data_IF_591317599557
#
_entry.id   IF_591317599557
#
_cell.length_a   1.000
_cell.length_b   1.000
_cell.length_c   1.000
_cell.angle_alpha   90.00
_cell.angle_beta   90.00
_cell.angle_gamma   90.00
#
_symmetry.space_group_name_H-M   'P 1'
#
loop_
_entity.id
_entity.type
_entity.pdbx_description
1 polymer ?
#
# COMPACT_ATOMS: atom_id res chain seq x y z
N UNK A 1 -10.10 23.10 15.28
CA UNK A 1 -9.32 21.23 15.89
C UNK A 1 -10.63 20.12 14.98
N UNK A 2 -11.97 20.54 15.09
CA UNK A 2 -13.02 19.28 14.74
C UNK A 2 -12.66 18.51 13.28
N UNK A 3 -12.10 19.11 12.64
CA UNK A 3 -11.95 18.45 10.72
C UNK A 3 -10.65 17.67 11.00
N UNK A 4 -9.42 17.76 11.74
CA UNK A 4 -8.92 17.12 11.67
C UNK A 4 -8.84 15.08 12.16
N UNK A 5 -10.11 14.92 12.65
CA UNK A 5 -10.65 13.90 13.15
C UNK A 5 -11.00 13.19 12.14
N UNK A 6 -11.64 14.07 11.15
CA UNK A 6 -12.07 13.44 9.70
C UNK A 6 -11.09 12.47 9.25
N UNK A 7 -10.30 13.59 9.17
CA UNK A 7 -8.81 13.05 7.75
C UNK A 7 -7.98 11.82 8.72
N UNK A 8 -7.80 11.74 10.18
CA UNK A 8 -7.70 10.78 10.56
C UNK A 8 -8.46 9.17 11.08
N UNK A 9 -10.06 9.19 11.01
CA UNK A 9 -10.97 8.59 10.71
C UNK A 9 -10.55 7.73 9.34
N UNK A 10 -10.18 8.77 7.90
CA UNK A 10 -10.03 8.35 7.24
C UNK A 10 -8.57 6.99 6.71
N UNK A 11 -7.45 7.89 7.63
CA UNK A 11 -6.10 6.73 7.65
C UNK A 11 -6.71 5.66 8.13
N UNK A 12 -7.45 5.69 9.40
CA UNK A 12 -7.82 4.17 10.10
C UNK A 12 -8.94 3.23 9.03
N UNK A 13 -9.39 4.17 8.11
CA UNK A 13 -10.16 3.18 7.13
C UNK A 13 -9.62 2.87 6.21
N UNK A 14 -8.46 3.62 5.55
CA UNK A 14 -7.57 3.00 4.35
C UNK A 14 -6.84 1.80 4.95
N UNK A 15 -6.10 1.58 6.50
CA UNK A 15 -5.20 0.49 6.69
C UNK A 15 -6.62 -0.65 6.90
N UNK A 16 -7.65 -0.50 7.43
CA UNK A 16 -8.89 -1.46 8.02
C UNK A 16 -8.85 -2.20 6.64
N UNK A 17 -9.12 -1.04 5.32
CA UNK A 17 -9.94 -1.52 3.98
C UNK A 17 -8.26 -2.31 3.29
N UNK A 18 -7.03 -2.14 4.24
CA UNK A 18 -5.85 -2.81 3.14
C UNK A 18 -5.90 -4.02 4.10
N UNK A 19 -5.81 -4.53 5.66
CA UNK A 19 -5.90 -5.78 6.14
C UNK A 19 -7.12 -6.44 5.56
N UNK A 20 -8.27 -5.85 5.57
CA UNK A 20 -9.33 -6.67 5.15
C UNK A 20 -9.61 -7.22 3.95
N UNK A 21 -9.04 -6.24 2.86
CA UNK A 21 -8.44 -7.13 1.04
C UNK A 21 -7.68 -8.48 1.23
N UNK A 22 -6.33 -7.64 2.55
CA UNK A 22 -5.61 -8.89 2.04
C UNK A 22 -5.95 -10.06 3.31
N UNK A 23 -6.59 -10.04 3.70
CA UNK A 23 -7.56 -10.85 4.46
C UNK A 23 -7.96 -11.98 3.86
N UNK A 24 -9.18 -11.19 3.00
CA UNK A 24 -10.00 -11.81 2.15
C UNK A 24 -9.43 -12.53 1.17
N UNK A 25 -8.42 -12.02 0.09
CA UNK A 25 -7.69 -12.51 -0.88
C UNK A 25 -7.11 -13.74 -0.14
N UNK A 26 -6.55 -13.77 0.84
CA UNK A 26 -5.77 -14.92 1.04
C UNK A 26 -6.25 -16.01 1.98
N UNK A 27 -7.96 -16.11 2.04
CA UNK A 27 -8.56 -16.69 2.46
C UNK A 27 -9.46 -17.27 1.35
N UNK A 28 -9.61 -16.39 0.15
CA UNK A 28 -9.61 -17.27 -1.14
C UNK A 28 -9.05 -18.78 -1.54
N UNK A 29 -7.61 -17.90 -1.59
CA UNK A 29 -6.45 -18.71 -2.26
C UNK A 29 -6.10 -19.72 -1.15
N UNK A 30 -6.67 -19.77 -0.29
CA UNK A 30 -6.89 -20.74 0.91
C UNK A 30 -7.49 -22.58 0.42
N UNK A 31 -8.66 -21.60 -0.08
CA UNK A 31 -10.19 -22.65 -0.09
C UNK A 31 -9.70 -22.99 -1.61
N UNK A 32 -9.11 -22.15 -2.78
CA UNK A 32 -8.73 -22.65 -3.89
C UNK A 32 -7.87 -23.81 -3.57
N UNK A 33 -6.91 -23.61 -2.79
CA UNK A 33 -5.53 -24.89 -2.81
C UNK A 33 -5.80 -25.85 -1.95
N UNK A 34 -7.07 -25.86 -1.19
CA UNK A 34 -7.95 -26.78 -0.60
C UNK A 34 -8.40 -27.61 -1.08
N UNK A 35 -9.33 -27.26 -2.34
CA UNK A 35 -10.19 -27.78 -3.38
C UNK A 35 -9.34 -29.20 -4.22
N UNK A 36 -7.73 -27.99 -4.59
CA UNK A 36 -6.98 -28.94 -5.45
C UNK A 36 -6.24 -30.00 -4.68
N UNK A 37 -6.36 -30.19 -3.55
CA UNK A 37 -5.68 -31.37 -2.07
C UNK A 37 -4.42 -31.40 -2.47
N UNK A 38 -3.88 -30.04 -2.51
CA UNK A 38 -2.64 -29.69 -2.39
C UNK A 38 -1.70 -30.19 -0.66
N UNK A 39 -0.91 -30.70 -0.66
CA UNK A 39 -0.53 -31.33 0.45
C UNK A 39 0.28 -29.72 0.75
N UNK A 40 0.54 -29.47 1.73
CA UNK A 40 0.52 -28.20 2.28
C UNK A 40 -0.22 -27.34 3.43
N UNK A 41 0.19 -26.95 4.41
CA UNK A 41 -0.96 -25.47 5.31
C UNK A 41 -0.64 -24.11 4.58
N UNK A 42 -1.65 -23.83 3.95
CA UNK A 42 -1.39 -22.40 3.70
C UNK A 42 -1.82 -21.52 4.97
N UNK A 43 -1.24 -20.91 5.63
CA UNK A 43 -1.55 -20.15 6.80
C UNK A 43 -1.67 -18.57 6.24
N UNK A 44 -2.91 -18.09 5.86
CA UNK A 44 -3.54 -17.32 6.25
C UNK A 44 -3.48 -15.55 6.46
N UNK A 45 -3.60 -15.83 7.51
CA UNK A 45 -3.18 -14.60 8.30
C UNK A 45 -1.42 -14.11 8.15
N UNK A 46 -0.50 -15.37 8.44
CA UNK A 46 0.73 -14.96 7.95
C UNK A 46 1.16 -14.27 6.69
N UNK A 47 0.09 -14.75 5.72
CA UNK A 47 0.46 -14.46 4.35
C UNK A 47 -0.31 -13.11 4.13
N UNK A 48 -1.19 -12.88 4.41
CA UNK A 48 -2.28 -11.60 4.66
C UNK A 48 -0.91 -10.57 5.17
N UNK A 49 -0.39 -10.71 6.49
CA UNK A 49 0.57 -9.59 7.47
C UNK A 49 1.29 -9.34 6.30
N UNK A 50 2.35 -10.74 5.58
CA UNK A 50 3.65 -10.43 4.85
C UNK A 50 2.92 -9.43 4.00
N UNK A 51 1.41 -9.57 3.04
CA UNK A 51 1.48 -9.23 1.95
C UNK A 51 0.94 -7.45 2.23
N UNK A 52 0.66 -7.17 3.37
CA UNK A 52 0.14 -6.10 3.98
C UNK A 52 1.64 -5.45 4.16
N UNK A 53 2.43 -5.91 5.03
CA UNK A 53 3.78 -5.24 5.08
C UNK A 53 4.35 -5.34 4.48
N UNK A 54 4.64 -5.70 3.53
CA UNK A 54 5.28 -5.41 2.08
C UNK A 54 4.61 -4.27 1.21
N UNK A 55 3.76 -4.01 1.15
CA UNK A 55 3.19 -2.76 0.62
C UNK A 55 3.52 -1.44 1.61
N UNK A 56 3.15 -1.39 2.59
CA UNK A 56 2.96 -0.36 4.02
C UNK A 56 4.82 0.02 4.09
N UNK A 57 5.84 -0.97 3.92
CA UNK A 57 7.19 -0.81 4.10
C UNK A 57 7.63 -0.23 2.98
N UNK A 58 6.96 -0.46 1.54
CA UNK A 58 7.16 0.13 0.35
C UNK A 58 6.78 1.47 0.32
N UNK A 59 5.72 1.77 0.60
CA UNK A 59 5.11 2.89 1.01
C UNK A 59 6.14 4.01 1.59
N UNK A 60 6.11 3.28 3.27
CA UNK A 60 7.88 4.30 4.04
C UNK A 60 8.68 4.48 2.88
N UNK A 61 9.12 3.22 2.59
CA UNK A 61 10.59 3.65 2.03
C UNK A 61 10.41 4.99 0.70
N UNK A 62 9.34 4.49 0.01
CA UNK A 62 8.95 5.44 -1.03
C UNK A 62 8.81 7.11 -0.43
N UNK A 63 8.26 7.62 0.73
CA UNK A 63 7.67 8.87 1.56
C UNK A 63 9.25 9.37 1.99
N UNK A 64 10.27 8.19 2.43
CA UNK A 64 11.05 8.63 2.74
C UNK A 64 12.55 9.12 1.98
N UNK A 65 12.24 8.70 0.55
CA UNK A 65 12.83 9.01 -0.45
C UNK A 65 12.65 10.14 -0.88
N UNK A 66 11.16 10.37 -1.23
CA UNK A 66 10.54 11.77 -1.51
C UNK A 66 10.90 13.10 -0.52
N UNK A 67 11.08 12.53 1.02
CA UNK A 67 11.35 13.56 1.89
C UNK A 67 13.25 13.62 1.50
N UNK A 68 13.78 12.88 1.78
CA UNK A 68 15.32 13.22 1.76
C UNK A 68 15.75 13.62 0.20
N UNK A 69 15.11 13.41 -0.98
CA UNK A 69 15.81 14.18 -2.48
C UNK A 69 14.95 15.60 -2.20
N UNK A 70 13.64 15.91 -1.49
CA UNK A 70 13.07 17.01 -1.80
C UNK A 70 13.74 17.87 -0.70
N UNK A 71 14.34 17.60 0.58
CA UNK A 71 14.76 18.40 1.51
C UNK A 71 16.07 18.46 1.22
N UNK A 72 17.25 17.57 0.35
CA UNK A 72 18.34 17.85 -0.04
C UNK A 72 18.48 18.57 -1.13
N UNK A 73 17.60 19.18 -1.94
CA UNK A 73 17.01 19.92 -3.18
C UNK A 73 17.09 21.23 -2.28
N UNK A 74 16.32 21.57 -0.96
CA UNK A 74 15.86 22.77 -0.99
C UNK A 74 16.47 23.39 0.23
N UNK A 75 17.24 22.46 1.36
CA UNK A 75 17.99 22.66 2.37
C UNK A 75 19.45 22.31 2.64
N UNK A 76 20.08 23.23 2.74
CA UNK A 76 21.39 22.73 3.07
C UNK A 76 21.62 22.10 4.50
N UNK A 77 20.36 22.15 5.04
CA UNK A 77 20.97 21.30 6.44
C UNK A 77 19.68 20.72 6.98
N UNK A 78 19.25 19.74 7.35
CA UNK A 78 18.10 18.87 7.84
C UNK A 78 18.27 18.62 9.17
N UNK A 79 17.82 19.05 9.92
CA UNK A 79 17.44 18.65 11.61
C UNK A 79 16.73 17.29 11.47
N UNK A 80 17.28 16.02 12.35
CA UNK A 80 16.29 14.66 12.26
C UNK A 80 15.04 14.67 12.84
N UNK A 81 14.78 16.00 13.81
CA UNK A 81 13.37 16.32 14.18
C UNK A 81 12.21 16.67 13.07
N UNK A 82 13.09 17.59 12.32
CA UNK A 82 12.04 18.10 10.54
C UNK A 82 12.24 17.16 9.96
N UNK A 83 13.18 16.57 9.66
CA UNK A 83 13.01 15.01 8.57
C UNK A 83 12.05 14.29 9.08
N UNK A 84 12.04 13.90 10.32
CA UNK A 84 10.60 13.12 10.65
C UNK A 84 9.52 13.04 10.83
N UNK A 85 8.95 14.48 11.22
CA UNK A 85 7.89 15.23 10.89
C UNK A 85 7.41 15.80 9.59
N UNK A 86 8.39 15.50 8.64
CA UNK A 86 7.68 15.76 7.18
C UNK A 86 7.93 14.06 7.14
N UNK A 87 8.55 13.35 7.19
CA UNK A 87 8.38 11.79 6.93
C UNK A 87 7.18 11.20 6.95
N UNK A 88 7.01 11.54 8.33
CA UNK A 88 5.35 11.08 8.79
C UNK A 88 4.46 11.81 8.37
N UNK A 89 4.36 13.14 7.40
CA UNK A 89 3.35 13.94 7.23
C UNK A 89 3.13 13.23 5.79
N UNK A 90 3.94 13.41 5.11
CA UNK A 90 4.57 12.47 3.45
C UNK A 90 3.68 11.17 3.79
N UNK A 91 4.00 10.35 4.93
CA UNK A 91 3.49 8.79 4.94
C UNK A 91 2.31 8.80 4.91
N UNK A 92 1.53 9.32 6.02
CA UNK A 92 0.35 10.01 6.53
C UNK A 92 -0.54 10.17 4.76
N UNK A 93 -0.01 11.50 4.13
CA UNK A 93 -0.83 12.06 3.34
C UNK A 93 -0.45 10.70 2.06
N UNK A 94 0.31 9.81 2.21
CA UNK A 94 0.37 8.83 1.43
C UNK A 94 -1.04 7.57 1.72
N UNK A 95 -0.96 7.49 2.67
CA UNK A 95 -2.12 6.23 2.93
C UNK A 95 -3.55 7.20 2.80
N UNK A 96 -3.34 8.15 2.83
CA UNK A 96 -5.09 8.56 2.66
C UNK A 96 -5.06 9.43 1.29
N UNK A 97 -3.92 9.62 0.59
CA UNK A 97 -4.26 9.34 -0.64
C UNK A 97 -4.34 11.23 -1.29
N UNK A 98 -3.98 12.05 0.09
CA UNK A 98 -4.28 13.53 0.05
C UNK A 98 -3.55 14.13 -1.26
N UNK A 99 -2.45 13.77 -1.96
CA UNK A 99 -1.66 14.14 -3.03
C UNK A 99 -2.75 14.35 -4.49
N UNK A 100 -3.72 13.37 -4.30
CA UNK A 100 -4.74 13.93 -5.85
C UNK A 100 -5.26 14.95 -6.01
N UNK A 101 -5.23 15.61 -4.88
CA UNK A 101 -6.23 17.00 -5.07
C UNK A 101 -4.87 18.09 -6.56
N UNK A 102 -3.97 17.36 -6.57
CA UNK A 102 -2.99 17.96 -7.35
C UNK A 102 -3.28 17.54 -8.85
N UNK A 103 -4.33 16.34 -8.68
CA UNK A 103 -4.63 15.95 -10.54
C UNK A 103 -5.58 16.65 -11.19
N UNK A 104 -6.42 17.55 -10.79
CA UNK A 104 -6.97 19.15 -11.36
C UNK A 104 -6.00 20.16 -11.13
N UNK A 105 -4.97 20.14 -11.03
CA UNK A 105 -3.52 21.57 -10.85
C UNK A 105 -3.98 21.65 -12.36
N UNK A 106 -3.98 23.04 -12.83
CA UNK A 106 -3.84 23.49 -14.68
C UNK A 106 -2.38 23.19 -15.09
N UNK A 107 -1.67 22.68 -14.17
CA UNK A 107 -0.19 22.74 -14.32
C UNK A 107 0.09 21.31 -15.01
N UNK A 108 -0.50 20.35 -15.13
CA UNK A 108 -0.44 19.09 -15.33
C UNK A 108 0.23 18.19 -14.37
N UNK A 109 0.61 18.80 -13.18
CA UNK A 109 1.35 18.26 -12.09
C UNK A 109 0.79 16.59 -11.48
N UNK A 110 -0.68 16.73 -11.79
CA UNK A 110 -1.55 16.09 -11.07
C UNK A 110 -0.40 13.96 -11.45
N UNK A 111 -0.12 13.79 -12.53
CA UNK A 111 0.78 12.71 -13.03
C UNK A 111 2.04 11.93 -12.25
N UNK A 112 2.82 13.52 -11.95
CA UNK A 112 4.06 13.38 -10.88
C UNK A 112 3.52 12.63 -9.60
N UNK A 113 2.38 13.05 -8.82
CA UNK A 113 2.19 12.60 -7.63
C UNK A 113 1.05 10.80 -7.55
N UNK A 114 0.68 10.92 -8.74
CA UNK A 114 0.00 9.31 -8.94
C UNK A 114 1.18 8.44 -8.88
N UNK A 115 2.68 9.11 -9.85
CA UNK A 115 3.48 8.23 -10.31
C UNK A 115 4.15 7.30 -8.83
N UNK A 116 4.45 7.55 -7.43
CA UNK A 116 4.57 6.88 -6.99
C UNK A 116 4.41 5.99 -6.56
N UNK A 117 2.90 5.82 -6.36
CA UNK A 117 1.92 4.74 -5.77
C UNK A 117 2.10 3.88 -6.70
N UNK A 118 2.16 4.23 -8.44
CA UNK A 118 2.04 3.63 -9.41
C UNK A 118 3.16 2.40 -9.47
N UNK A 119 4.81 3.15 -8.84
CA UNK A 119 5.52 2.54 -8.91
C UNK A 119 5.45 1.30 -7.50
N UNK A 120 5.41 1.97 -6.28
CA UNK A 120 5.09 1.30 -5.21
C UNK A 120 4.49 -0.28 -5.31
N UNK A 121 2.89 -0.02 -6.35
CA UNK A 121 2.50 -0.91 -6.62
C UNK A 121 3.27 -2.04 -7.22
N UNK A 122 3.82 -2.06 -8.42
CA UNK A 122 4.48 -2.13 -9.54
C UNK A 122 5.99 -3.51 -8.52
N UNK A 123 6.49 -2.49 -7.76
CA UNK A 123 7.35 -2.90 -6.81
C UNK A 123 6.82 -4.44 -5.56
N UNK A 124 5.78 -3.96 -5.22
CA UNK A 124 5.06 -4.57 -4.33
C UNK A 124 4.98 -5.71 -4.70
N UNK A 125 4.68 -5.82 -6.10
CA UNK A 125 3.78 -7.45 -7.06
C UNK A 125 5.13 -7.84 -7.44
N UNK A 126 6.14 -7.51 -7.95
CA UNK A 126 7.53 -8.28 -7.70
C UNK A 126 8.01 -8.63 -6.34
N UNK A 127 8.09 -8.02 -5.58
CA UNK A 127 8.46 -8.22 -4.09
C UNK A 127 7.75 -9.93 -3.81
N UNK A 128 6.31 -9.22 -3.76
CA UNK A 128 5.40 -10.27 -3.13
C UNK A 128 5.43 -12.08 -4.17
N UNK A 129 5.84 -11.82 -5.46
CA UNK A 129 5.90 -12.64 -6.19
C UNK A 129 7.22 -13.65 -5.92
N UNK A 130 8.16 -13.33 -5.44
CA UNK A 130 9.47 -13.80 -4.73
C UNK A 130 9.02 -14.35 -3.59
N UNK A 131 8.38 -13.49 -2.61
CA UNK A 131 7.95 -13.28 -1.00
C UNK A 131 7.33 -15.21 -1.04
N UNK A 132 6.20 -15.25 -1.99
CA UNK A 132 4.97 -15.74 -2.28
C UNK A 132 5.89 -17.36 -2.58
N UNK A 133 6.90 -17.63 -3.45
CA UNK A 133 6.97 -18.46 -4.34
C UNK A 133 8.37 -18.87 -2.96
N UNK A 134 9.17 -18.38 -2.58
CA UNK A 134 10.34 -18.43 -1.60
C UNK A 134 9.61 -19.08 0.02
N UNK A 135 8.58 -18.30 0.70
CA UNK A 135 8.08 -18.53 1.86
C UNK A 135 6.54 -19.12 2.31
N UNK A 136 6.07 -19.09 0.71
CA UNK A 136 4.55 -19.19 1.04
C UNK A 136 4.58 -20.96 0.22
N UNK A 137 4.91 -20.71 -1.16
CA UNK A 137 4.30 -22.31 -1.74
C UNK A 137 5.91 -22.80 -1.94
N UNK A 138 6.92 -22.27 -0.88
CA UNK A 138 7.91 -23.28 -0.84
C UNK A 138 7.75 -25.03 -0.64
N UNK A 139 6.84 -24.83 0.54
CA UNK A 139 6.72 -25.64 1.06
C UNK A 139 5.50 -26.99 0.65
N UNK A 140 4.75 -26.51 -0.24
CA UNK A 140 3.61 -27.39 -0.96
C UNK A 140 4.55 -28.23 -1.82
N UNK A 141 3.29 -29.11 -2.24
CA UNK A 141 4.03 -30.52 -3.18
C UNK A 141 3.39 -30.18 -4.32
N UNK A 142 3.59 -29.23 -5.18
CA UNK A 142 3.37 -28.27 -6.52
C UNK A 142 4.88 -28.17 -7.32
N UNK A 143 4.67 -28.74 -8.79
CA UNK A 143 5.26 -28.49 -9.33
C UNK A 143 5.68 -26.99 -9.47
N UNK A 144 7.26 -26.40 -10.34
CA UNK A 144 7.52 -25.27 -9.93
C UNK A 144 6.81 -24.44 -10.53
N UNK A 145 6.00 -24.79 -12.08
CA UNK A 145 5.64 -23.69 -13.05
C UNK A 145 4.59 -23.47 -12.30
N UNK A 146 3.73 -24.47 -11.67
CA UNK A 146 2.50 -24.13 -11.15
C UNK A 146 2.68 -23.05 -9.63
N UNK A 147 3.79 -23.26 -8.73
CA UNK A 147 4.46 -22.33 -7.91
C UNK A 147 4.57 -20.98 -8.04
N UNK A 148 5.25 -20.57 -9.43
CA UNK A 148 5.36 -19.05 -9.88
C UNK A 148 4.11 -18.71 -10.35
N UNK A 149 3.24 -19.76 -11.52
CA UNK A 149 1.94 -19.33 -11.56
C UNK A 149 1.05 -18.78 -10.08
N UNK A 150 1.06 -19.57 -9.34
CA UNK A 150 0.37 -19.26 -7.90
C UNK A 150 0.72 -17.82 -7.38
N UNK A 151 2.20 -17.69 -7.46
CA UNK A 151 3.05 -16.51 -6.49
C UNK A 151 2.87 -14.89 -7.48
N UNK A 152 2.56 -15.31 -8.58
CA UNK A 152 2.29 -14.49 -9.39
C UNK A 152 0.85 -13.99 -9.26
N UNK A 153 -0.27 -14.57 -9.03
CA UNK A 153 -1.58 -14.40 -9.41
C UNK A 153 -1.79 -13.87 -7.65
N UNK A 154 -1.13 -14.61 -6.57
CA UNK A 154 -1.52 -14.20 -5.47
C UNK A 154 -0.61 -12.79 -5.43
N UNK A 155 0.69 -12.20 -5.85
CA UNK A 155 1.11 -11.15 -5.63
C UNK A 155 0.50 -9.75 -6.71
N UNK A 156 -0.16 -10.45 -7.41
CA UNK A 156 -1.07 -9.55 -8.26
C UNK A 156 -2.48 -8.96 -7.46
N UNK A 157 -2.73 -10.43 -6.95
CA UNK A 157 -4.61 -9.90 -6.18
C UNK A 157 -3.96 -9.42 -4.73
N UNK A 158 -2.53 -9.54 -4.20
CA UNK A 158 -2.82 -8.60 -2.76
C UNK A 158 -1.93 -7.50 -2.79
N UNK A 159 -1.56 -7.06 -4.39
CA UNK A 159 -1.24 -5.72 -4.12
C UNK A 159 -1.52 -4.44 -3.80
N UNK A 160 -0.76 -3.66 -3.38
CA UNK A 160 -1.50 -2.57 -2.74
C UNK A 160 -2.68 -1.58 -3.69
N UNK A 161 -3.62 -1.82 -4.22
CA UNK A 161 -3.94 -1.26 -5.11
C UNK A 161 -4.97 -0.29 -4.07
N UNK A 162 -5.42 -0.14 -3.04
CA UNK A 162 -6.08 0.55 -2.10
C UNK A 162 -5.59 1.95 -2.02
N UNK A 163 -4.09 1.98 -1.99
CA UNK A 163 -3.45 3.44 -1.93
C UNK A 163 -3.70 3.84 -3.08
N UNK A 164 -4.64 3.92 -4.23
CA UNK A 164 -5.33 4.91 -5.44
C UNK A 164 -6.63 5.05 -4.78
N UNK A 165 -7.01 4.82 -3.76
CA UNK A 165 -8.36 5.16 -3.34
C UNK A 165 -7.88 6.58 -2.56
N UNK A 166 -8.58 8.05 -2.89
CA UNK A 166 -8.46 9.48 -2.69
C UNK A 166 -9.15 9.53 -1.41
N UNK A 167 -8.87 8.80 -0.06
CA UNK A 167 -9.21 9.13 0.77
C UNK A 167 -9.69 10.74 1.35
N UNK A 168 -8.15 11.28 1.06
CA UNK A 168 -8.19 12.69 1.57
C UNK A 168 -8.81 13.63 1.04
N UNK A 169 -9.59 13.54 -0.69
CA UNK A 169 -10.33 14.24 -1.65
C UNK A 169 -11.64 13.92 -0.61
N UNK A 170 -11.95 12.67 -0.65
CA UNK A 170 -13.06 12.07 -0.28
C UNK A 170 -13.73 13.05 1.19
N UNK A 171 -12.65 13.04 2.13
CA UNK A 171 -12.67 13.65 3.65
C UNK A 171 -13.19 15.41 3.49
N UNK A 172 -12.33 15.49 2.14
CA UNK A 172 -12.47 17.52 2.10
C UNK A 172 -13.99 17.62 1.46
N UNK A 173 -14.25 16.55 0.43
CA UNK A 173 -15.75 17.06 0.35
C UNK A 173 -16.97 16.88 1.23
N UNK A 174 -16.66 15.59 1.89
CA UNK A 174 -17.67 15.76 3.53
C UNK A 174 -17.42 16.71 4.43
N UNK A 175 -15.91 17.43 4.48
CA UNK A 175 -15.97 18.59 5.21
C UNK A 175 -16.29 19.85 4.77
N UNK A 176 -16.60 19.93 3.64
CA UNK A 176 -17.00 20.79 2.67
C UNK A 176 -18.76 20.83 2.39
N UNK A 177 -19.30 20.09 2.47
CA UNK A 177 -20.55 19.70 2.60
C UNK A 177 -20.73 19.94 4.33
N UNK A 178 -20.17 19.74 4.95
CA UNK A 178 -20.57 19.85 6.65
C UNK A 178 -20.85 21.40 7.00
N UNK A 179 -20.07 22.20 6.29
CA UNK A 179 -20.02 23.74 6.36
C UNK A 179 -20.80 24.51 5.41
N UNK A 180 -21.59 24.22 4.81
CA UNK A 180 -22.40 24.61 4.04
C UNK A 180 -23.98 24.26 4.19
#
# INVERSE_FOLDING_TARGET
MGFAYIYIIFGICAVAVSIGKALAVNFGISKYLSKKSYNGKFKVIKTASISFGVGYILLALASLFIVTMVMDAIYSHIRFDELLQDFLSIFYMAIIGANYEFLDSPYGLGLIYVFPFIFVIIVSIVVLIFVNYTFVYRKFEIPNNKKWKLSFFTALANAPYELLIPYGQIASMIIDRMMF
#
